data_IF_552245584115
#
_entry.id   IF_552245584115
#
_cell.length_a   1.000
_cell.length_b   1.000
_cell.length_c   1.000
_cell.angle_alpha   90.00
_cell.angle_beta   90.00
_cell.angle_gamma   90.00
#
_symmetry.space_group_name_H-M   'P 1'
#
loop_
_entity.id
_entity.type
_entity.pdbx_description
1 polymer ?
#
# COMPACT_ATOMS: atom_id res chain seq x y z
N UNK A 1 6.81 23.94 10.09
CA UNK A 1 6.31 24.03 9.15
C UNK A 1 5.53 24.21 8.87
N UNK A 2 5.72 24.54 9.08
CA UNK A 2 4.50 24.76 9.10
C UNK A 2 4.16 24.01 8.30
N UNK A 3 2.97 23.02 9.43
CA UNK A 3 2.57 22.22 9.58
C UNK A 3 1.63 22.30 7.68
N UNK A 4 2.42 23.22 6.84
CA UNK A 4 1.77 22.64 5.14
C UNK A 4 1.77 21.65 5.32
N UNK A 5 1.24 20.78 4.66
CA UNK A 5 1.41 19.60 3.97
C UNK A 5 1.58 20.14 2.58
N UNK A 6 2.98 19.26 2.07
CA UNK A 6 3.42 19.14 0.50
C UNK A 6 2.59 18.23 0.06
N UNK A 7 1.82 19.11 -1.69
CA UNK A 7 1.09 18.03 -1.73
C UNK A 7 1.48 16.40 -2.92
N UNK A 8 3.03 16.94 -2.71
CA UNK A 8 3.94 15.92 -3.15
C UNK A 8 4.31 14.91 -2.27
N UNK A 9 3.97 15.32 -0.86
CA UNK A 9 3.94 14.07 0.17
C UNK A 9 3.51 12.88 -0.27
N UNK A 10 4.08 11.57 0.45
CA UNK A 10 3.49 10.60 0.14
C UNK A 10 3.66 10.12 1.78
N UNK A 11 3.78 10.50 3.02
CA UNK A 11 4.24 10.00 4.47
C UNK A 11 2.30 9.91 4.46
N UNK A 12 1.67 10.37 4.48
CA UNK A 12 0.20 10.58 4.43
C UNK A 12 -0.16 9.09 3.81
N UNK A 13 0.05 8.80 2.66
CA UNK A 13 -0.65 7.83 1.59
C UNK A 13 -0.17 6.48 2.67
N UNK A 14 1.48 6.17 2.51
CA UNK A 14 2.06 5.36 3.43
C UNK A 14 1.44 5.05 4.75
N UNK A 15 1.01 5.90 5.46
CA UNK A 15 0.35 6.18 6.99
C UNK A 15 -1.26 5.23 6.84
N UNK A 16 -1.47 5.26 5.48
CA UNK A 16 -3.37 5.28 5.29
C UNK A 16 -2.84 3.38 4.44
N UNK A 17 -2.01 2.98 3.61
CA UNK A 17 -1.65 1.99 3.52
C UNK A 17 -1.44 1.15 4.85
N UNK A 18 -0.60 1.65 5.63
CA UNK A 18 -0.38 0.79 6.86
C UNK A 18 -1.49 0.01 7.44
N UNK A 19 -3.18 0.47 7.05
CA UNK A 19 -4.28 -0.18 7.14
C UNK A 19 -4.69 -1.05 6.94
N UNK A 20 -4.48 -1.07 5.32
CA UNK A 20 -4.94 -2.04 4.83
C UNK A 20 -4.05 -3.39 4.95
N UNK A 21 -5.26 -4.33 5.77
CA UNK A 21 -4.59 -5.77 6.12
C UNK A 21 -5.13 -6.76 5.36
N UNK A 22 -4.09 -7.65 5.00
CA UNK A 22 -4.02 -8.85 4.11
C UNK A 22 -5.08 -9.79 5.14
N UNK A 23 -6.02 -10.13 4.75
CA UNK A 23 -6.77 -11.04 5.53
C UNK A 23 -6.24 -12.60 5.82
N UNK A 24 -5.87 -13.06 4.73
CA UNK A 24 -5.03 -14.07 4.97
C UNK A 24 -3.65 -14.59 5.68
N UNK A 25 -2.80 -13.20 5.75
CA UNK A 25 -1.55 -13.11 6.64
C UNK A 25 -1.72 -12.19 8.23
N UNK A 26 -2.62 -11.19 8.11
CA UNK A 26 -3.13 -10.73 9.22
C UNK A 26 -2.32 -9.34 9.60
N UNK A 27 -1.80 -9.22 8.59
CA UNK A 27 -0.46 -8.04 8.70
C UNK A 27 -1.33 -7.00 7.24
N UNK A 28 -0.47 -6.07 7.71
CA UNK A 28 -0.89 -4.73 6.23
C UNK A 28 -0.02 -5.00 5.16
N UNK A 29 -0.50 -4.61 4.16
CA UNK A 29 0.38 -4.57 3.12
C UNK A 29 1.88 -3.74 2.81
N UNK A 30 1.68 -2.69 3.67
CA UNK A 30 3.73 -2.20 4.01
C UNK A 30 4.09 -3.25 4.38
N UNK A 31 3.53 -4.09 5.71
CA UNK A 31 4.79 -4.67 6.15
C UNK A 31 5.19 -5.92 5.66
N UNK A 32 3.59 -6.36 4.93
CA UNK A 32 4.37 -7.32 4.34
C UNK A 32 5.06 -6.90 2.57
N UNK A 33 5.28 -5.95 2.75
CA UNK A 33 6.25 -5.76 1.22
C UNK A 33 5.80 -6.05 0.31
N UNK A 34 4.29 -5.70 0.00
CA UNK A 34 3.78 -5.39 -1.10
C UNK A 34 3.64 -4.07 -1.66
N UNK A 35 3.96 -3.22 -1.21
CA UNK A 35 3.75 -1.86 -1.33
C UNK A 35 5.27 -1.47 -2.22
N UNK A 36 5.48 -1.50 -3.97
CA UNK A 36 6.39 -1.18 -4.37
C UNK A 36 7.14 0.20 -4.72
N UNK A 37 5.99 0.91 -4.59
CA UNK A 37 6.31 2.29 -4.86
C UNK A 37 5.07 3.59 -4.69
N UNK A 38 5.04 4.54 -4.31
CA UNK A 38 3.83 5.17 -4.15
C UNK A 38 4.80 6.46 -4.68
N UNK A 39 3.64 7.27 -5.87
CA UNK A 39 4.10 9.03 -6.27
C UNK A 39 2.25 9.40 -5.79
N UNK A 40 3.02 10.52 -5.70
CA UNK A 40 1.85 11.64 -5.08
C UNK A 40 2.05 13.05 -6.65
N UNK A 41 0.62 13.61 -7.17
CA UNK A 41 0.91 14.50 -7.90
C UNK A 41 -0.23 15.55 -7.74
N UNK A 42 -0.31 16.33 -6.76
CA UNK A 42 -1.48 17.22 -6.56
C UNK A 42 -2.56 16.30 -5.63
N UNK A 43 -3.53 16.18 -5.89
CA UNK A 43 -4.69 15.32 -5.58
C UNK A 43 -4.65 13.98 -6.18
N UNK A 44 -3.78 13.32 -7.10
CA UNK A 44 -3.55 12.08 -7.48
C UNK A 44 -2.47 11.25 -7.05
N UNK A 45 -3.04 10.38 -6.51
CA UNK A 45 -1.59 9.31 -5.38
C UNK A 45 -1.90 8.30 -6.41
N UNK A 46 -0.63 7.79 -7.06
CA UNK A 46 -0.67 6.20 -7.66
C UNK A 46 0.43 5.58 -6.71
N UNK A 47 -0.39 4.30 -6.98
CA UNK A 47 0.04 3.25 -6.00
C UNK A 47 0.35 1.85 -6.64
N UNK A 48 1.83 1.93 -6.31
CA UNK A 48 1.94 0.37 -7.17
C UNK A 48 2.55 -0.75 -6.10
N UNK A 49 1.93 -1.29 -6.60
CA UNK A 49 1.75 -3.06 -5.60
C UNK A 49 1.92 -4.17 -6.42
N UNK A 50 1.70 -5.38 -5.97
CA UNK A 50 1.86 -6.78 -6.10
C UNK A 50 1.27 -7.26 -4.95
N UNK A 51 0.82 -8.77 -5.24
CA UNK A 51 -0.03 -9.71 -4.30
C UNK A 51 1.70 -11.49 -4.19
N UNK A 52 1.04 -11.87 -2.91
CA UNK A 52 1.31 -12.57 -2.97
C UNK A 52 1.30 -14.21 -3.44
N UNK A 53 0.42 -13.91 -4.15
CA UNK A 53 0.26 -15.16 -5.75
C UNK A 53 -0.60 -14.54 -6.69
N UNK A 54 -0.28 -15.13 -8.11
CA UNK A 54 -0.92 -14.70 -8.76
C UNK A 54 -2.93 -15.10 -9.21
N UNK A 55 -4.00 -14.28 -9.28
CA UNK A 55 -4.81 -15.00 -9.52
C UNK A 55 -6.14 -15.56 -8.22
N UNK A 56 -5.20 -14.67 -7.16
CA UNK A 56 -5.88 -15.04 -6.03
C UNK A 56 -7.03 -13.96 -6.02
N UNK A 57 -8.02 -14.55 -5.39
CA UNK A 57 -9.52 -13.61 -5.33
C UNK A 57 -8.93 -12.76 -4.17
N UNK A 58 -8.04 -12.20 -3.11
CA UNK A 58 -7.82 -11.45 -2.39
C UNK A 58 -7.35 -10.11 -3.53
N UNK A 59 -6.74 -10.19 -4.62
CA UNK A 59 -6.46 -9.19 -5.66
C UNK A 59 -7.27 -8.28 -5.60
N UNK A 60 -8.63 -8.09 -5.71
CA UNK A 60 -9.91 -7.47 -5.88
C UNK A 60 -10.18 -6.74 -4.35
N UNK A 61 -10.00 -7.54 -3.04
CA UNK A 61 -9.47 -7.22 -1.78
C UNK A 61 -8.68 -6.20 -1.55
N UNK A 62 -7.81 -6.49 -1.77
CA UNK A 62 -6.39 -6.28 -1.48
C UNK A 62 -6.77 -4.60 -2.47
N UNK A 63 -7.01 -4.54 -3.64
CA UNK A 63 -6.70 -3.26 -4.22
C UNK A 63 -7.68 -2.02 -4.06
N UNK A 64 -9.32 -2.84 -3.78
CA UNK A 64 -9.79 -2.03 -3.01
C UNK A 64 -9.72 -1.52 -2.02
N UNK A 65 -9.57 -2.07 -0.99
CA UNK A 65 -8.69 -1.55 0.33
C UNK A 65 -7.06 -0.75 0.11
N UNK A 66 -6.57 -0.54 -0.61
CA UNK A 66 -5.65 0.40 -1.16
C UNK A 66 -6.37 1.95 -1.92
N UNK A 67 -7.38 1.49 -2.54
CA UNK A 67 -7.98 2.44 -3.18
C UNK A 67 -8.63 3.31 -2.28
N UNK A 68 -9.11 2.71 -1.07
CA UNK A 68 -10.65 3.40 0.02
C UNK A 68 -9.58 3.89 1.18
N UNK A 69 -8.45 3.15 1.17
CA UNK A 69 -7.56 3.62 2.35
C UNK A 69 -6.84 5.22 2.00
N UNK A 70 -6.65 5.32 1.09
CA UNK A 70 -5.71 6.30 0.38
C UNK A 70 -6.36 7.27 -0.38
N UNK A 71 -7.92 7.28 -0.44
CA UNK A 71 -8.68 8.02 -0.85
C UNK A 71 -9.55 8.87 0.12
N UNK A 72 -8.97 8.68 1.73
CA UNK A 72 -9.19 8.70 2.89
C UNK A 72 -7.76 9.67 2.90
N UNK A 73 -7.10 10.26 2.19
CA UNK A 73 -5.39 10.61 2.52
C UNK A 73 -6.44 12.39 2.16
N UNK A 74 -5.78 13.25 3.00
CA UNK A 74 -6.33 14.57 3.10
C UNK A 74 -6.09 15.28 1.86
N UNK A 75 -6.50 15.70 1.14
CA UNK A 75 -5.78 16.28 -0.38
C UNK A 75 -5.86 15.23 -1.69
N UNK A 76 -6.30 14.43 -1.01
CA UNK A 76 -6.23 13.07 -2.56
C UNK A 76 -8.11 12.88 -2.68
N UNK A 77 -7.97 13.40 -4.41
CA UNK A 77 -9.38 13.19 -4.83
C UNK A 77 -9.36 11.96 -5.88
N UNK A 78 -8.31 12.06 -6.42
CA UNK A 78 -8.32 10.52 -7.31
C UNK A 78 -6.62 9.25 -6.71
N UNK A 79 -7.12 8.15 -7.01
CA UNK A 79 -5.89 7.05 -6.75
C UNK A 79 -6.36 6.21 -8.07
N UNK A 80 -5.02 5.91 -7.98
CA UNK A 80 -4.55 5.02 -9.43
C UNK A 80 -3.80 3.75 -8.52
N UNK A 81 -3.93 2.64 -8.70
CA UNK A 81 -3.27 1.78 -8.34
C UNK A 81 -2.74 0.96 -9.77
N UNK A 82 -1.78 0.19 -9.60
CA UNK A 82 -1.07 -0.45 -10.46
C UNK A 82 -0.60 -1.75 -9.96
N UNK A 83 -0.65 -3.20 -10.63
CA UNK A 83 -0.40 -4.50 -10.02
C UNK A 83 0.84 -4.72 -10.59
N UNK A 84 1.92 -4.78 -10.29
CA UNK A 84 3.03 -5.69 -11.31
C UNK A 84 3.28 -7.03 -10.21
N UNK A 85 4.02 -7.72 -11.17
CA UNK A 85 4.31 -9.48 -10.83
C UNK A 85 6.14 -8.96 -10.95
N UNK A 86 6.57 -8.05 -11.13
CA UNK A 86 8.22 -7.65 -11.44
C UNK A 86 8.77 -6.66 -10.50
N UNK A 87 9.41 -6.75 -9.35
CA UNK A 87 10.12 -8.29 -8.92
C UNK A 87 8.59 -9.13 -8.36
N UNK A 88 9.04 -10.36 -8.36
CA UNK A 88 7.93 -11.05 -7.63
C UNK A 88 7.93 -10.75 -6.23
N UNK A 89 7.00 -11.14 -5.56
CA UNK A 89 6.87 -10.79 -4.21
C UNK A 89 7.75 -12.41 -3.66
N UNK A 90 8.39 -12.42 -2.56
CA UNK A 90 8.92 -13.62 -1.82
C UNK A 90 8.90 -13.01 0.12
N UNK A 91 8.51 -14.23 0.73
CA UNK A 91 8.84 -13.59 1.95
C UNK A 91 9.72 -12.77 2.32
N UNK A 92 10.84 -12.81 2.05
CA UNK A 92 12.15 -12.41 2.52
C UNK A 92 11.94 -10.64 2.27
N UNK A 93 10.64 -10.30 1.70
CA UNK A 93 10.19 -8.78 1.43
C UNK A 93 9.16 -8.24 3.07
N UNK A 94 8.93 -9.24 3.84
CA UNK A 94 7.89 -9.01 5.03
C UNK A 94 9.13 -8.24 6.03
N UNK A 95 8.40 -6.92 6.42
CA UNK A 95 9.35 -6.41 7.15
C UNK A 95 9.98 -7.38 8.69
N UNK A 96 10.97 -6.85 9.21
CA UNK A 96 11.70 -7.66 10.56
C UNK A 96 10.91 -7.45 11.14
N UNK A 97 10.63 -8.95 12.04
CA UNK A 97 9.75 -8.65 13.44
C UNK A 97 8.09 -8.64 13.17
N UNK A 98 8.08 -8.91 12.19
CA UNK A 98 6.42 -8.71 11.65
C UNK A 98 5.51 -9.58 12.20
N UNK A 99 6.19 -11.01 12.27
CA UNK A 99 5.44 -12.17 13.34
C UNK A 99 6.28 -12.31 14.46
N UNK A 100 5.28 -12.87 15.57
CA UNK A 100 5.93 -12.88 16.93
C UNK A 100 7.14 -14.13 16.69
N UNK A 101 7.96 -13.39 17.68
CA UNK A 101 9.34 -14.46 17.67
C UNK A 101 8.28 -16.10 18.25
N UNK A 102 8.75 -16.90 18.08
CA UNK A 102 8.64 -18.22 17.97
C UNK A 102 9.22 -18.89 18.94
#
# INVERSE_FOLDING_TARGET
>A
MDGRRDATSTDPVWAALGTVIDPELGLDVVTLGLIYDVERDGDLARVTHTLTTPGCPMERIITDGIRAAVSQVQGVTRVETRLVWDPAWHPGMIAPGAFPAS
#
